data_IF_210991409054
#
_entry.id   IF_210991409054
#
_cell.length_a   1.000
_cell.length_b   1.000
_cell.length_c   1.000
_cell.angle_alpha   90.00
_cell.angle_beta   90.00
_cell.angle_gamma   90.00
#
_symmetry.space_group_name_H-M   'P 1'
#
loop_
_entity.id
_entity.type
_entity.pdbx_description
1 polymer ?
#
# COMPACT_ATOMS: atom_id res chain seq x y z
N UNK A 1 -16.05 -17.73 10.40
CA UNK A 1 -15.52 -17.85 9.16
C UNK A 1 -14.54 -18.09 8.96
N UNK A 2 -14.39 -18.60 7.84
CA UNK A 2 -12.91 -19.08 7.70
C UNK A 2 -11.99 -18.39 6.71
N UNK A 3 -10.87 -17.57 7.47
CA UNK A 3 -10.47 -16.66 6.55
C UNK A 3 -9.71 -17.40 5.67
N UNK A 4 -9.95 -16.92 3.99
CA UNK A 4 -9.37 -17.38 3.05
C UNK A 4 -7.80 -17.12 3.15
N UNK A 5 -7.14 -17.82 2.89
CA UNK A 5 -4.98 -17.97 3.08
C UNK A 5 -4.82 -17.33 1.51
N UNK A 6 -4.19 -15.70 1.61
CA UNK A 6 -3.74 -15.69 0.82
C UNK A 6 -2.37 -15.44 1.04
N UNK A 7 -1.48 -15.45 -0.27
CA UNK A 7 -0.22 -16.33 -0.42
C UNK A 7 -0.04 -14.85 -1.67
N UNK A 8 1.30 -14.34 -1.53
CA UNK A 8 2.07 -13.24 -2.02
C UNK A 8 3.24 -13.93 -2.73
N UNK A 9 3.24 -14.17 -4.17
CA UNK A 9 4.69 -14.47 -4.81
C UNK A 9 5.44 -13.08 -4.82
N UNK A 10 6.39 -12.20 -4.11
CA UNK A 10 7.26 -11.48 -3.83
C UNK A 10 7.59 -11.13 -5.28
N UNK A 11 8.35 -12.26 -6.05
CA UNK A 11 8.72 -11.80 -7.46
C UNK A 11 7.90 -11.60 -8.31
N UNK A 12 6.42 -12.05 -8.47
CA UNK A 12 5.82 -11.59 -9.27
C UNK A 12 4.36 -10.52 -9.10
N UNK A 13 4.71 -10.45 -7.68
CA UNK A 13 3.82 -9.27 -6.88
C UNK A 13 2.34 -9.74 -7.30
N UNK A 14 2.09 -11.73 -7.05
CA UNK A 14 1.06 -12.12 -7.13
C UNK A 14 0.47 -12.66 -6.04
N UNK A 15 -0.85 -12.17 -6.05
CA UNK A 15 -1.50 -12.85 -4.89
C UNK A 15 -2.37 -14.36 -5.47
N UNK A 16 -2.18 -15.51 -4.54
CA UNK A 16 -2.99 -16.58 -4.67
C UNK A 16 -3.70 -16.95 -3.71
N UNK A 17 -4.98 -17.80 -4.19
CA UNK A 17 -5.24 -18.12 -2.91
C UNK A 17 -5.11 -19.82 -2.56
N UNK A 18 -5.26 -20.22 -1.57
CA UNK A 18 -5.02 -21.62 -1.41
C UNK A 18 -5.25 -22.45 -2.32
N UNK A 19 -5.90 -22.44 -3.72
CA UNK A 19 -5.99 -23.66 -4.72
C UNK A 19 -5.28 -22.84 -5.82
N UNK A 20 -4.76 -21.92 -5.51
CA UNK A 20 -3.67 -21.26 -6.52
C UNK A 20 -4.37 -20.40 -7.51
N UNK A 21 -5.69 -19.82 -7.32
CA UNK A 21 -6.39 -18.80 -8.09
C UNK A 21 -6.18 -17.30 -7.55
N UNK A 22 -5.65 -17.27 -8.59
CA UNK A 22 -5.05 -15.21 -8.72
C UNK A 22 -6.06 -14.26 -8.37
N UNK A 23 -6.05 -13.72 -7.29
CA UNK A 23 -6.43 -12.60 -7.04
C UNK A 23 -5.95 -11.41 -7.44
N UNK A 24 -6.76 -10.44 -7.31
CA UNK A 24 -6.59 -9.19 -8.55
C UNK A 24 -6.08 -8.34 -7.21
N UNK A 25 -5.04 -7.54 -6.87
CA UNK A 25 -4.73 -6.87 -6.09
C UNK A 25 -5.52 -5.24 -6.17
N UNK A 26 -5.37 -4.40 -4.96
CA UNK A 26 -6.25 -3.16 -5.06
C UNK A 26 -5.30 -2.19 -6.59
N UNK A 27 -4.00 -2.44 -6.44
CA UNK A 27 -2.90 -1.49 -7.14
C UNK A 27 -3.54 -1.63 -8.62
N UNK A 28 -3.18 -3.23 -8.91
CA UNK A 28 -3.71 -3.52 -10.24
C UNK A 28 -5.33 -2.93 -10.49
N UNK A 29 -6.49 -3.66 -9.88
CA UNK A 29 -7.53 -2.82 -10.47
C UNK A 29 -7.33 -1.48 -10.40
N UNK A 30 -6.76 -0.59 -9.79
CA UNK A 30 -6.91 1.17 -10.14
C UNK A 30 -5.85 1.27 -11.33
N UNK A 31 -4.55 1.07 -11.40
CA UNK A 31 -3.84 0.48 -12.53
C UNK A 31 -4.57 0.53 -13.91
N UNK A 32 -5.49 -0.63 -13.82
CA UNK A 32 -6.03 -1.08 -14.83
C UNK A 32 -7.30 0.07 -15.76
N UNK A 33 -7.86 0.90 -14.60
CA UNK A 33 -8.57 1.91 -15.10
C UNK A 33 -8.13 3.01 -15.28
N UNK A 34 -6.74 3.20 -14.62
CA UNK A 34 -6.12 4.31 -14.38
C UNK A 34 -4.43 4.28 -14.66
N UNK A 35 -4.43 3.93 -16.06
CA UNK A 35 -3.12 3.55 -15.83
C UNK A 35 -1.64 4.69 -16.07
N UNK A 36 -2.06 5.34 -14.77
CA UNK A 36 -0.81 6.49 -14.65
C UNK A 36 1.02 5.80 -15.16
N UNK A 37 1.67 6.67 -15.50
CA UNK A 37 2.85 6.27 -15.51
C UNK A 37 3.65 6.35 -14.28
N UNK A 38 3.23 5.88 -12.73
CA UNK A 38 3.53 6.12 -12.15
C UNK A 38 5.28 6.08 -11.90
N UNK A 39 5.94 5.57 -12.64
CA UNK A 39 7.27 6.08 -12.63
C UNK A 39 7.98 5.13 -13.72
N UNK A 40 9.13 5.53 -13.82
CA UNK A 40 10.21 3.96 -14.36
C UNK A 40 10.50 2.95 -13.40
N UNK A 41 10.97 2.07 -14.04
CA UNK A 41 11.12 0.79 -13.24
C UNK A 41 12.34 1.46 -12.15
N UNK A 42 13.31 2.25 -12.20
CA UNK A 42 13.73 3.18 -10.74
C UNK A 42 12.50 3.74 -9.66
N UNK A 43 12.19 4.45 -10.16
CA UNK A 43 11.18 4.95 -8.95
C UNK A 43 10.28 3.70 -8.64
N UNK A 44 9.87 2.52 -8.96
CA UNK A 44 9.07 1.52 -7.94
C UNK A 44 10.86 0.87 -7.33
N UNK A 45 11.97 0.47 -7.97
CA UNK A 45 12.81 -0.28 -7.18
C UNK A 45 12.98 0.47 -6.07
N UNK A 46 13.55 2.47 -6.15
CA UNK A 46 13.06 3.07 -5.01
C UNK A 46 12.11 2.86 -4.36
N UNK A 47 11.04 3.00 -3.98
CA UNK A 47 9.38 2.59 -3.35
C UNK A 47 9.96 1.17 -2.61
N UNK A 48 10.36 0.19 -3.56
CA UNK A 48 10.06 -0.86 -2.18
C UNK A 48 12.02 -0.81 -1.69
N UNK A 49 12.66 0.13 -2.58
CA UNK A 49 14.38 -0.06 -0.94
C UNK A 49 13.72 1.06 -0.04
N UNK A 50 12.64 1.81 -0.47
CA UNK A 50 12.21 2.99 0.17
C UNK A 50 11.50 2.36 2.05
N UNK A 51 10.37 1.46 1.29
CA UNK A 51 9.75 0.27 2.06
C UNK A 51 10.19 -0.76 2.99
N UNK A 52 11.41 -1.19 2.33
CA UNK A 52 12.14 -2.23 2.81
C UNK A 52 13.36 -1.74 4.17
N UNK A 53 13.33 -0.29 4.02
CA UNK A 53 14.29 0.29 4.91
C UNK A 53 13.40 0.85 6.17
N UNK A 54 12.15 1.10 5.92
CA UNK A 54 10.96 1.16 6.79
C UNK A 54 10.92 0.70 7.53
N UNK A 55 11.16 -0.98 7.32
CA UNK A 55 10.61 -2.36 7.96
C UNK A 55 11.76 -2.91 8.85
N UNK A 56 12.45 -2.79 8.19
CA UNK A 56 14.17 -2.48 8.89
C UNK A 56 14.45 -1.49 9.99
N UNK A 57 13.99 -0.36 9.76
CA UNK A 57 13.69 0.55 11.11
C UNK A 57 12.84 -0.02 12.16
N UNK A 58 11.39 -0.22 11.86
CA UNK A 58 10.42 -0.98 12.84
C UNK A 58 10.95 -1.93 13.18
N UNK A 59 11.69 -2.53 12.91
CA UNK A 59 12.28 -3.86 13.56
C UNK A 59 13.35 -3.53 14.51
N UNK A 60 14.35 -2.21 14.62
CA UNK A 60 15.45 -2.15 14.79
C UNK A 60 16.66 -2.75 14.54
N UNK A 61 16.33 -3.17 12.84
CA UNK A 61 17.21 -4.13 12.50
C UNK A 61 18.36 -3.04 11.17
N UNK A 62 17.95 -2.04 10.75
CA UNK A 62 18.64 -1.07 9.71
C UNK A 62 19.80 -0.70 10.38
N UNK A 63 21.10 -1.05 9.65
CA UNK A 63 22.23 -0.78 9.76
C UNK A 63 22.45 0.35 8.93
N UNK A 64 22.25 1.55 9.21
CA UNK A 64 22.63 2.78 8.44
C UNK A 64 23.72 3.08 7.79
N UNK A 65 24.80 2.44 8.08
CA UNK A 65 26.00 2.36 7.07
C UNK A 65 26.16 1.31 5.86
N UNK A 66 24.64 1.16 5.77
CA UNK A 66 24.60 0.50 4.35
C UNK A 66 23.62 0.69 3.64
N UNK A 67 22.48 2.43 4.39
CA UNK A 67 21.42 2.68 3.21
C UNK A 67 22.18 3.40 2.24
N UNK A 68 21.83 3.10 0.96
CA UNK A 68 22.25 3.86 -0.36
C UNK A 68 21.82 5.29 -0.17
N UNK A 69 22.93 6.27 -0.74
CA UNK A 69 22.56 7.68 -0.62
C UNK A 69 21.31 7.71 -0.93
N UNK A 70 21.02 6.97 -2.41
CA UNK A 70 19.86 7.38 -3.23
C UNK A 70 18.58 7.29 -2.30
N UNK A 71 18.59 6.73 -1.28
CA UNK A 71 17.10 6.32 -0.29
C UNK A 71 17.45 7.16 1.11
N UNK A 72 18.73 7.64 1.85
CA UNK A 72 18.86 7.56 2.80
C UNK A 72 17.77 8.93 3.45
N UNK A 73 17.50 9.61 2.49
CA UNK A 73 16.70 11.00 2.63
C UNK A 73 15.15 10.61 3.13
N UNK A 74 14.29 9.41 2.46
CA UNK A 74 13.54 9.08 2.70
C UNK A 74 13.27 7.87 4.35
N UNK A 75 14.67 7.16 4.19
CA UNK A 75 14.63 6.66 5.65
C UNK A 75 14.72 7.77 6.73
N UNK A 76 15.61 8.98 6.97
CA UNK A 76 15.71 9.66 7.68
C UNK A 76 14.05 10.64 7.76
N UNK A 77 13.27 10.60 6.97
CA UNK A 77 12.09 11.03 6.80
C UNK A 77 11.20 10.23 7.68
N UNK A 78 11.32 8.80 7.44
CA UNK A 78 10.19 8.08 7.93
C UNK A 78 11.10 7.83 9.67
N UNK A 79 12.31 8.11 10.13
CA UNK A 79 13.10 7.73 11.31
C UNK A 79 12.33 9.02 11.73
N UNK A 80 12.76 10.49 11.18
CA UNK A 80 11.72 11.77 12.17
C UNK A 80 10.29 11.55 12.16
N UNK A 81 9.84 10.81 11.23
CA UNK A 81 7.92 10.69 11.75
C UNK A 81 7.91 9.79 12.92
N UNK A 82 8.22 8.66 13.17
CA UNK A 82 8.28 8.00 14.41
C UNK A 82 8.83 8.61 15.54
N UNK A 83 10.00 9.46 15.38
CA UNK A 83 10.61 10.18 16.62
C UNK A 83 9.01 11.15 16.99
N UNK A 84 8.39 12.08 16.17
CA UNK A 84 7.48 13.41 16.31
C UNK A 84 6.38 12.23 16.77
N UNK A 85 5.84 11.27 15.83
CA UNK A 85 4.35 10.85 15.99
C UNK A 85 3.99 9.70 17.00
N UNK A 86 5.39 8.90 16.98
CA UNK A 86 5.38 7.72 18.16
C UNK A 86 3.99 6.77 17.61
N UNK A 87 3.37 6.26 16.54
CA UNK A 87 2.64 5.46 15.95
C UNK A 87 2.76 4.06 17.31
N UNK A 88 1.81 3.47 17.60
CA UNK A 88 2.28 2.49 17.90
C UNK A 88 1.51 1.40 17.19
N UNK A 89 2.11 0.38 16.11
CA UNK A 89 1.81 -0.66 15.10
C UNK A 89 1.22 -1.64 15.56
N UNK A 90 -0.02 -2.08 15.06
CA UNK A 90 -0.45 -3.12 15.56
C UNK A 90 0.21 -4.36 14.13
N UNK A 91 0.18 -3.92 13.08
CA UNK A 91 0.53 -4.67 11.93
C UNK A 91 1.59 -4.05 11.05
N UNK A 92 1.98 -4.45 10.14
CA UNK A 92 3.16 -4.21 9.06
C UNK A 92 3.13 -5.34 7.98
N UNK A 93 3.09 -4.72 7.05
CA UNK A 93 3.18 -5.58 5.39
C UNK A 93 2.26 -6.59 5.62
N UNK A 94 0.72 -6.14 6.22
CA UNK A 94 -0.26 -7.05 6.31
C UNK A 94 -0.70 -7.55 4.92
N UNK A 95 -1.44 -8.91 4.36
CA UNK A 95 -1.84 -9.20 3.74
C UNK A 95 -3.38 -9.00 4.24
N UNK A 96 -4.22 -8.40 3.01
CA UNK A 96 -5.34 -8.58 3.56
C UNK A 96 -6.83 -9.00 2.12
N UNK A 97 -7.79 -9.42 2.44
CA UNK A 97 -8.14 -10.09 1.43
C UNK A 97 -9.84 -9.76 1.88
N UNK A 98 -10.60 -9.47 0.95
CA UNK A 98 -11.51 -8.64 0.68
C UNK A 98 -12.71 -10.18 0.01
N UNK A 99 -13.01 -10.95 0.74
CA UNK A 99 -14.08 -12.16 0.34
C UNK A 99 -14.88 -11.46 0.13
N UNK A 100 -16.08 -10.20 0.01
CA UNK A 100 -17.13 -9.79 -0.12
C UNK A 100 -16.84 -9.58 -2.00
N UNK A 101 -15.32 -8.67 -2.18
CA UNK A 101 -15.50 -8.06 -3.20
C UNK A 101 -14.38 -9.06 -4.36
N UNK A 102 -13.97 -10.10 -3.29
CA UNK A 102 -13.16 -10.91 -4.38
C UNK A 102 -11.67 -9.79 -4.56
N UNK A 103 -11.07 -9.34 -3.61
CA UNK A 103 -10.11 -8.74 -4.58
C UNK A 103 -8.79 -8.68 -2.90
N UNK A 104 -7.78 -7.93 -3.13
CA UNK A 104 -6.80 -8.55 -2.11
C UNK A 104 -5.95 -6.85 -1.84
N UNK A 105 -4.85 -6.85 -1.05
CA UNK A 105 -3.81 -5.91 -0.76
C UNK A 105 -3.54 -6.45 0.34
N UNK A 106 -1.70 -5.50 0.10
CA UNK A 106 -0.65 -5.64 1.82
C UNK A 106 -0.68 -4.26 1.61
N UNK A 107 -1.44 -3.89 3.41
CA UNK A 107 -1.19 -2.99 4.15
C UNK A 107 0.58 -2.51 4.48
N UNK A 108 0.85 -1.42 4.20
CA UNK A 108 2.29 -1.28 5.00
C UNK A 108 1.70 -0.99 6.41
N UNK A 109 1.26 0.00 6.92
CA UNK A 109 1.07 0.19 8.24
C UNK A 109 -0.14 0.31 8.88
N UNK A 110 -0.73 -0.15 10.38
CA UNK A 110 -1.49 0.28 10.88
C UNK A 110 -1.75 0.02 12.08
N UNK A 111 -1.98 0.90 12.76
CA UNK A 111 -2.40 1.09 14.55
C UNK A 111 -3.44 0.70 14.77
N UNK A 112 -4.52 0.87 16.36
CA UNK A 112 -5.75 0.37 16.18
C UNK A 112 -6.68 1.21 15.46
N UNK A 113 -6.53 2.47 15.21
CA UNK A 113 -7.29 3.61 14.82
C UNK A 113 -7.09 4.10 13.53
N UNK A 114 -5.46 3.84 12.63
CA UNK A 114 -5.16 4.41 11.49
C UNK A 114 -4.37 3.43 10.69
N UNK A 115 -4.73 3.53 9.59
CA UNK A 115 -3.98 3.12 8.22
C UNK A 115 -2.63 4.29 7.81
N UNK A 116 -1.80 4.09 7.59
CA UNK A 116 -0.48 4.50 6.89
C UNK A 116 0.07 4.04 5.97
N UNK A 117 -0.29 4.30 4.83
CA UNK A 117 0.02 4.20 3.14
C UNK A 117 1.01 4.73 2.90
N UNK A 118 2.32 4.38 3.28
CA UNK A 118 3.73 4.75 2.77
C UNK A 118 3.92 5.44 1.17
N UNK A 119 4.21 6.49 0.98
CA UNK A 119 4.53 6.97 -0.26
C UNK A 119 6.10 7.15 -0.15
N UNK A 120 6.36 7.28 -1.87
CA UNK A 120 7.79 7.93 -2.18
C UNK A 120 6.83 8.99 -3.58
N UNK A 121 7.43 10.20 -3.95
CA UNK A 121 7.02 10.85 -4.84
C UNK A 121 6.17 11.80 -5.38
N UNK A 122 5.35 11.82 -6.18
CA UNK A 122 3.74 12.67 -6.11
C UNK A 122 2.86 12.38 -5.67
N UNK A 123 1.78 13.20 -5.27
CA UNK A 123 0.46 12.67 -4.63
C UNK A 123 -0.53 12.89 -5.48
N UNK A 124 -1.15 11.51 -6.22
CA UNK A 124 -2.15 11.34 -6.95
C UNK A 124 -3.88 10.68 -6.17
N UNK A 125 -4.38 11.21 -7.05
CA UNK A 125 -6.16 11.06 -6.40
C UNK A 125 -6.14 9.63 -6.04
N UNK A 126 -5.45 8.40 -6.75
CA UNK A 126 -5.53 7.20 -6.38
C UNK A 126 -5.59 6.67 -4.97
N UNK A 127 -4.54 7.13 -4.41
CA UNK A 127 -4.14 7.04 -3.35
C UNK A 127 -5.13 7.24 -2.18
N UNK A 128 -6.40 7.85 -2.02
CA UNK A 128 -7.99 8.05 -1.52
C UNK A 128 -8.48 6.73 -1.54
N UNK A 129 -8.55 6.01 -3.23
CA UNK A 129 -9.45 4.65 -3.39
C UNK A 129 -8.78 3.67 -3.21
N UNK A 130 -7.32 3.84 -3.13
CA UNK A 130 -6.24 2.38 -2.29
C UNK A 130 -6.00 2.45 -1.42
N UNK A 131 -6.33 3.39 -0.21
CA UNK A 131 -6.66 2.91 1.42
C UNK A 131 -7.90 3.00 1.63
N UNK A 132 -8.74 3.32 0.84
CA UNK A 132 -10.41 3.09 0.89
C UNK A 132 -10.95 1.66 0.37
N UNK A 133 -9.76 0.88 -0.14
CA UNK A 133 -10.13 -0.39 -0.50
C UNK A 133 -8.98 -1.45 0.57
N UNK A 134 -7.93 -0.91 1.40
CA UNK A 134 -7.58 -1.48 2.36
C UNK A 134 -7.97 -1.54 3.41
N UNK A 135 -8.70 -0.42 3.70
CA UNK A 135 -9.34 -0.41 4.83
C UNK A 135 -10.81 -1.43 4.93
N UNK A 136 -11.97 -1.71 3.74
CA UNK A 136 -12.28 -2.70 3.61
C UNK A 136 -11.74 -3.70 3.45
N UNK A 137 -10.87 -4.20 2.95
CA UNK A 137 -10.38 -5.38 2.85
C UNK A 137 -10.19 -5.82 3.97
N UNK A 138 -9.27 -5.50 5.43
CA UNK A 138 -9.31 -5.85 6.64
C UNK A 138 -10.47 -5.57 7.50
N UNK A 139 -11.21 -5.31 6.98
CA UNK A 139 -12.74 -5.41 7.78
C UNK A 139 -12.26 -4.54 8.77
N UNK A 140 -11.44 -3.54 9.30
CA UNK A 140 -11.10 -2.84 10.64
C UNK A 140 -12.07 -1.04 10.56
N UNK A 141 -12.49 -0.32 11.24
CA UNK A 141 -12.77 1.10 11.14
C UNK A 141 -11.55 1.85 11.53
N UNK A 142 -10.52 1.91 9.95
CA UNK A 142 -9.54 2.92 10.31
C UNK A 142 -9.68 4.18 9.91
N UNK A 143 -9.08 5.09 10.28
CA UNK A 143 -8.73 6.09 9.45
C UNK A 143 -7.44 5.75 8.69
N UNK A 144 -7.74 6.95 7.57
CA UNK A 144 -6.91 6.77 6.40
C UNK A 144 -6.22 7.62 6.36
N UNK A 145 -4.59 7.16 6.60
CA UNK A 145 -3.48 8.32 5.90
C UNK A 145 -2.65 7.79 5.09
N UNK A 146 -2.00 9.14 4.07
CA UNK A 146 -0.69 8.47 3.71
C UNK A 146 0.48 9.12 4.56
N UNK A 147 1.34 8.58 4.08
CA UNK A 147 2.84 9.18 4.86
C UNK A 147 3.23 9.48 3.83
N UNK A 148 3.76 10.76 3.22
CA UNK A 148 4.30 10.75 1.78
C UNK A 148 6.21 10.98 2.29
N UNK A 149 6.73 10.53 2.29
CA UNK A 149 9.01 10.59 2.69
C UNK A 149 9.19 11.20 1.13
N UNK A 150 9.64 12.25 1.90
CA UNK A 150 10.75 13.27 0.85
C UNK A 150 12.25 12.77 1.10
N UNK A 151 12.88 13.26 0.04
CA UNK A 151 14.32 12.98 -0.25
C UNK A 151 14.96 13.74 0.74
N UNK A 152 14.74 15.11 1.40
CA UNK A 152 15.45 15.99 1.99
C UNK A 152 14.88 15.38 3.57
N UNK A 153 14.82 13.95 3.60
CA UNK A 153 14.85 13.61 5.17
C UNK A 153 13.26 14.26 6.25
N UNK A 154 12.17 14.59 5.54
CA UNK A 154 10.72 15.58 6.07
C UNK A 154 10.07 14.51 5.20
N UNK A 155 8.83 14.74 6.16
CA UNK A 155 7.84 14.06 5.73
C UNK A 155 6.38 14.67 5.36
N UNK A 156 5.34 14.45 4.87
CA UNK A 156 3.90 14.96 5.09
C UNK A 156 3.15 13.76 5.25
N UNK A 157 2.16 14.09 6.51
CA UNK A 157 0.98 13.25 6.15
C UNK A 157 -0.32 13.74 5.66
N UNK A 158 -1.17 13.27 4.82
CA UNK A 158 -2.51 13.60 4.42
C UNK A 158 -3.23 12.26 4.50
N UNK A 159 -4.39 13.14 5.18
CA UNK A 159 -5.75 12.31 5.76
C UNK A 159 -6.63 12.20 4.29
N UNK A 160 -7.09 11.10 4.55
CA UNK A 160 -8.23 11.10 3.30
C UNK A 160 -9.56 10.55 4.02
N UNK A 161 -10.74 11.92 3.78
CA UNK A 161 -11.73 11.64 4.70
C UNK A 161 -13.24 11.32 4.38
N UNK A 162 -13.07 11.53 2.97
CA UNK A 162 -14.28 11.26 1.81
C UNK A 162 -14.80 9.69 1.94
N UNK A 163 -15.73 9.72 1.72
CA UNK A 163 -16.59 8.16 1.94
C UNK A 163 -16.98 8.21 0.71
N UNK A 164 -17.33 8.84 -0.29
CA UNK A 164 -16.82 8.52 -1.86
C UNK A 164 -16.03 7.50 -2.38
N UNK A 165 -14.67 8.04 -1.88
CA UNK A 165 -13.31 6.91 -2.17
C UNK A 165 -13.28 5.30 -2.09
N UNK A 166 -14.34 4.83 -0.99
CA UNK A 166 -14.64 3.24 -1.38
C UNK A 166 -15.16 3.22 -2.78
N UNK A 167 -16.42 3.93 -3.12
CA UNK A 167 -17.13 3.43 -4.36
C UNK A 167 -16.77 3.65 -5.70
N UNK A 168 -15.59 4.77 -5.33
CA UNK A 168 -14.94 5.27 -6.43
C UNK A 168 -13.74 3.72 -6.78
N UNK A 169 -13.11 3.28 -6.05
CA UNK A 169 -12.56 2.30 -5.97
C UNK A 169 -13.61 1.11 -6.29
N UNK A 170 -14.89 0.64 -5.86
CA UNK A 170 -15.66 -0.20 -5.96
C UNK A 170 -15.91 -0.32 -7.58
N UNK A 171 -16.47 1.22 -8.18
CA UNK A 171 -16.22 0.99 -9.69
C UNK A 171 -15.05 0.69 -10.58
N UNK A 172 -13.75 1.02 -10.10
CA UNK A 172 -12.87 1.17 -10.89
C UNK A 172 -12.40 -0.78 -10.56
N UNK A 173 -12.99 -1.34 -9.68
CA UNK A 173 -13.40 -3.34 -9.73
C UNK A 173 -14.15 -3.86 -10.73
N UNK A 174 -15.35 -2.99 -10.44
CA UNK A 174 -16.31 -3.31 -11.92
C UNK A 174 -15.65 -3.18 -12.95
N UNK A 175 -15.08 -2.00 -13.52
CA UNK A 175 -14.58 -1.81 -14.62
C UNK A 175 -13.41 -2.75 -14.92
N UNK A 176 -12.43 -3.06 -14.03
CA UNK A 176 -11.24 -4.20 -13.71
C UNK A 176 -12.01 -5.63 -14.31
N UNK A 177 -13.12 -5.78 -13.83
CA UNK A 177 -13.83 -7.17 -14.07
C UNK A 177 -14.46 -7.31 -14.93
N UNK A 178 -15.08 -6.50 -15.73
CA UNK A 178 -15.51 -5.99 -17.58
C UNK A 178 -14.25 -6.62 -18.60
N UNK A 179 -13.13 -5.71 -17.93
CA UNK A 179 -11.65 -5.75 -19.19
C UNK A 179 -11.55 -7.30 -18.74
N UNK A 180 -11.23 -8.03 -17.86
CA UNK A 180 -11.02 -9.38 -17.45
C UNK A 180 -11.95 -10.20 -18.60
N UNK A 181 -13.18 -9.84 -18.15
CA UNK A 181 -14.24 -10.90 -18.87
C UNK A 181 -13.92 -10.67 -20.45
N UNK A 182 -13.81 -9.86 -20.84
CA UNK A 182 -13.81 -9.38 -22.22
C UNK A 182 -12.37 -9.60 -22.99
N UNK A 183 -11.44 -9.98 -22.40
CA UNK A 183 -9.89 -10.72 -22.31
C UNK A 183 -9.16 -9.18 -22.79
N UNK A 184 -9.05 -8.22 -22.59
CA UNK A 184 -8.82 -7.04 -22.41
C UNK A 184 -7.25 -6.73 -21.58
N UNK A 185 -7.41 -7.58 -20.35
CA UNK A 185 -6.38 -7.57 -19.49
C UNK A 185 -6.17 -9.28 -19.08
#
# INVERSE_FOLDING_TARGET
>A
MQTKLIQLDEATHTYRDENGVIIPSVTQILESVFPFKYGNDYVNQRGKAVHTACDLIDTGKLDWDTVDKRIEGYAWAYQKFLSEVKPIYVASEQIVYSEVYGYCGTLDRHTSRILFDIKTGIKVFTHAMQTAGYVEAVGLRLKRKCLYLKDNGNYEVVAYTDGSDIFNFLACLKIFNIKKKEGLI
#
